data_IF_281680997232
#
_entry.id   IF_281680997232
#
_cell.length_a   1.000
_cell.length_b   1.000
_cell.length_c   1.000
_cell.angle_alpha   90.00
_cell.angle_beta   90.00
_cell.angle_gamma   90.00
#
_symmetry.space_group_name_H-M   'P 1'
#
loop_
_entity.id
_entity.type
_entity.pdbx_description
1 polymer ?
#
# COMPACT_ATOMS: atom_id res chain seq x y z
N UNK A 1 22.70 -3.19 25.14
CA UNK A 1 22.11 -3.13 23.54
C UNK A 1 21.48 -1.83 22.93
N UNK A 2 22.17 -1.32 21.56
CA UNK A 2 22.61 0.13 20.94
C UNK A 2 21.20 0.11 20.38
N UNK A 3 20.95 1.31 20.05
CA UNK A 3 19.61 1.48 19.34
C UNK A 3 19.40 0.59 17.93
N UNK A 4 20.32 0.64 17.42
CA UNK A 4 20.92 0.39 15.55
C UNK A 4 20.35 -1.56 15.96
N UNK A 5 20.69 -2.19 16.87
CA UNK A 5 20.79 -3.64 16.83
C UNK A 5 18.92 -3.86 17.58
N UNK A 6 18.59 -2.94 17.85
CA UNK A 6 16.72 -2.81 17.55
C UNK A 6 16.00 -2.93 16.25
N UNK A 7 17.24 -2.49 15.33
CA UNK A 7 16.54 -2.02 14.02
C UNK A 7 16.90 -2.75 13.24
N UNK A 8 18.15 -3.74 12.97
CA UNK A 8 18.61 -4.39 12.56
C UNK A 8 17.57 -5.79 12.56
N UNK A 9 16.94 -6.03 13.41
CA UNK A 9 15.85 -7.08 13.45
C UNK A 9 14.39 -6.71 12.99
N UNK A 10 14.41 -5.17 12.20
CA UNK A 10 12.79 -4.89 11.96
C UNK A 10 12.72 -4.95 11.25
N UNK A 11 12.97 -4.56 10.30
CA UNK A 11 13.15 -4.32 8.90
C UNK A 11 11.68 -5.26 8.17
N UNK A 12 10.55 -4.79 8.20
CA UNK A 12 9.85 -5.65 7.42
C UNK A 12 10.28 -6.13 5.63
N UNK A 13 10.24 -7.34 5.41
CA UNK A 13 10.17 -7.69 3.65
C UNK A 13 9.35 -7.27 3.16
N UNK A 14 10.07 -6.63 1.72
CA UNK A 14 8.52 -5.72 0.87
C UNK A 14 7.22 -6.51 0.83
N UNK A 15 7.26 -8.24 0.48
CA UNK A 15 6.12 -8.75 0.94
C UNK A 15 5.11 -8.80 1.95
N UNK A 16 5.95 -8.56 3.23
CA UNK A 16 5.60 -7.92 4.47
C UNK A 16 4.74 -6.81 4.32
N UNK A 17 5.22 -5.49 4.14
CA UNK A 17 4.71 -4.66 3.47
C UNK A 17 3.62 -4.37 2.92
N UNK A 18 4.02 -4.74 1.43
CA UNK A 18 2.53 -4.89 1.07
C UNK A 18 1.59 -5.98 1.19
N UNK A 19 1.57 -7.00 1.92
CA UNK A 19 0.23 -7.50 2.09
C UNK A 19 -0.21 -6.99 3.72
N UNK A 20 0.53 -6.27 4.73
CA UNK A 20 -0.11 -5.39 5.96
C UNK A 20 -0.66 -4.03 5.33
N UNK A 21 -0.62 -3.43 4.00
CA UNK A 21 -0.99 -2.61 3.53
C UNK A 21 -2.00 -3.09 2.44
N UNK A 22 -2.19 -4.10 2.34
CA UNK A 22 -3.13 -4.62 1.12
C UNK A 22 -3.08 -3.65 -0.09
N UNK A 23 -1.76 -3.79 -0.63
CA UNK A 23 -1.01 -3.20 -1.77
C UNK A 23 -2.21 -4.02 -3.35
N UNK A 24 -2.38 -2.67 -3.88
CA UNK A 24 -2.87 -3.45 -5.48
C UNK A 24 -2.07 -2.49 -6.36
N UNK A 25 -1.35 -2.87 -7.55
CA UNK A 25 -0.92 -2.54 -8.23
C UNK A 25 -1.24 -2.92 -9.98
N UNK A 26 -1.53 -1.82 -10.56
CA UNK A 26 -2.17 -1.93 -12.09
C UNK A 26 -1.13 -0.77 -12.86
N UNK A 27 -1.31 -1.39 -14.33
CA UNK A 27 -0.28 -0.80 -15.18
C UNK A 27 0.81 -0.96 -15.42
N UNK A 28 1.08 -0.71 -16.69
CA UNK A 28 2.79 -0.86 -16.76
C UNK A 28 3.83 -0.70 -15.82
N UNK A 29 5.07 -1.22 -15.25
CA UNK A 29 5.80 -1.15 -14.27
C UNK A 29 6.62 0.03 -14.80
N UNK A 30 7.01 0.93 -16.22
CA UNK A 30 8.16 1.63 -16.45
C UNK A 30 7.27 2.98 -17.08
N UNK A 31 6.16 3.69 -16.23
CA UNK A 31 5.53 4.30 -16.10
C UNK A 31 5.41 5.53 -14.99
N UNK A 32 5.40 6.59 -15.05
CA UNK A 32 5.27 7.43 -13.68
C UNK A 32 4.09 6.79 -12.56
N UNK A 33 4.54 6.81 -11.53
CA UNK A 33 3.85 5.96 -10.33
C UNK A 33 2.93 7.32 -9.81
N UNK A 34 1.29 7.00 -9.69
CA UNK A 34 0.38 7.62 -9.31
C UNK A 34 -0.01 6.70 -8.31
N UNK A 35 -0.38 7.15 -7.06
CA UNK A 35 -0.64 6.47 -5.88
C UNK A 35 -2.04 7.51 -4.88
N UNK A 36 -2.96 6.14 -5.00
CA UNK A 36 -4.55 6.34 -4.50
C UNK A 36 -4.80 6.23 -3.01
N UNK A 37 -4.66 7.29 -2.00
CA UNK A 37 -4.87 7.19 -0.65
C UNK A 37 -6.08 7.14 -0.58
N UNK A 38 -6.66 5.73 0.72
CA UNK A 38 -8.18 6.51 0.60
C UNK A 38 -8.91 7.52 1.82
N UNK A 39 -9.68 8.44 2.03
CA UNK A 39 -10.29 8.68 3.02
C UNK A 39 -10.36 8.08 4.94
N UNK A 40 -10.77 8.75 5.94
CA UNK A 40 -11.22 7.83 6.97
C UNK A 40 -12.18 7.35 6.46
N UNK A 41 -12.14 6.17 7.14
CA UNK A 41 -13.29 5.51 7.56
C UNK A 41 -13.80 4.34 6.47
N UNK A 42 -12.58 4.64 5.06
CA UNK A 42 -13.09 3.89 4.34
C UNK A 42 -11.79 3.05 3.49
N UNK A 43 -11.61 2.28 2.45
CA UNK A 43 -10.33 1.91 2.07
C UNK A 43 -10.03 1.97 0.88
N UNK A 44 -9.54 1.02 -0.23
CA UNK A 44 -8.98 1.74 -1.33
C UNK A 44 -9.91 1.59 -2.33
N UNK A 45 -10.85 0.78 -2.05
CA UNK A 45 -12.12 0.44 -3.09
C UNK A 45 -13.03 1.90 -3.39
N UNK A 46 -13.01 2.74 -2.77
CA UNK A 46 -13.59 4.21 -3.03
C UNK A 46 -12.55 4.79 -3.90
N UNK A 47 -11.29 4.47 -4.43
CA UNK A 47 -10.67 4.61 -5.70
C UNK A 47 -10.96 3.69 -7.08
N UNK A 48 -11.43 2.68 -6.55
CA UNK A 48 -11.32 1.70 -7.78
C UNK A 48 -11.41 2.00 -9.57
N UNK A 49 -12.81 2.40 -9.41
CA UNK A 49 -13.55 3.41 -10.91
C UNK A 49 -13.04 4.06 -11.41
N UNK A 50 -12.15 4.97 -10.13
CA UNK A 50 -11.37 6.47 -10.91
C UNK A 50 -10.27 5.87 -11.07
N UNK A 51 -9.32 4.88 -10.14
CA UNK A 51 -7.57 4.36 -10.47
C UNK A 51 -7.60 3.59 -11.91
N UNK A 52 -8.46 3.04 -12.00
CA UNK A 52 -9.09 2.04 -13.68
C UNK A 52 -8.26 2.99 -14.42
N UNK A 53 -8.83 4.31 -14.29
CA UNK A 53 -8.56 5.09 -15.50
C UNK A 53 -7.22 5.82 -15.66
N UNK A 54 -6.74 5.59 -15.15
CA UNK A 54 -5.25 6.39 -15.13
C UNK A 54 -4.15 4.50 -15.60
N UNK A 55 -5.04 3.38 -15.34
CA UNK A 55 -4.28 2.17 -15.48
C UNK A 55 -3.52 2.45 -16.83
N UNK A 56 -3.83 3.16 -17.83
CA UNK A 56 -2.97 2.96 -19.21
C UNK A 56 -1.94 3.51 -19.62
N UNK A 57 -1.52 4.53 -18.90
CA UNK A 57 -0.66 5.61 -19.06
C UNK A 57 0.09 5.86 -17.49
N UNK A 58 -0.12 5.31 -16.16
CA UNK A 58 0.59 5.50 -15.13
C UNK A 58 0.28 4.22 -14.53
N UNK A 59 1.45 3.71 -13.60
CA UNK A 59 1.68 2.70 -12.70
C UNK A 59 0.81 3.30 -11.15
N UNK A 60 -0.10 2.57 -11.37
CA UNK A 60 -1.42 3.28 -10.34
C UNK A 60 -1.14 2.10 -9.49
N UNK A 61 -1.20 2.81 -7.53
CA UNK A 61 -0.93 1.83 -6.96
C UNK A 61 -1.92 2.58 -6.12
N UNK A 62 -2.47 1.63 -5.74
CA UNK A 62 -3.87 1.64 -4.48
C UNK A 62 -3.55 0.61 -2.71
N UNK A 63 -3.22 1.01 -2.03
CA UNK A 63 -3.09 0.31 -0.77
C UNK A 63 -4.50 0.79 0.39
N UNK A 64 -4.59 -0.05 1.24
CA UNK A 64 -5.22 0.15 2.58
C UNK A 64 -4.43 0.55 3.83
N UNK A 65 -5.00 1.85 4.46
CA UNK A 65 -4.14 2.15 5.72
C UNK A 65 -4.49 1.00 6.80
N UNK A 66 -3.13 1.07 7.75
CA UNK A 66 -3.48 -0.47 8.84
C UNK A 66 -4.51 -0.23 9.27
N UNK A 67 -5.54 -1.20 9.63
CA UNK A 67 -6.58 -1.28 10.32
C UNK A 67 -7.91 -0.75 9.64
N UNK A 68 -7.56 -0.99 8.51
CA UNK A 68 -8.73 -0.36 7.44
C UNK A 68 -8.89 -1.52 6.14
N UNK A 69 -9.79 -1.92 5.68
CA UNK A 69 -10.09 -2.84 4.52
C UNK A 69 -9.70 -4.51 4.97
N UNK A 70 -8.66 -4.79 3.74
CA UNK A 70 -8.07 -5.60 3.73
C UNK A 70 -6.76 -5.71 4.32
N UNK A 71 -6.05 -4.67 5.15
CA UNK A 71 -4.64 -4.32 5.79
C UNK A 71 -4.66 -5.43 7.16
N UNK A 72 -3.40 -5.68 7.13
CA UNK A 72 -3.59 -6.23 8.72
C UNK A 72 -4.32 -5.68 9.61
N UNK A 73 -5.15 -6.37 10.54
CA UNK A 73 -5.96 -5.42 11.55
C UNK A 73 -5.35 -5.54 12.73
N UNK A 74 -4.00 -6.19 12.63
CA UNK A 74 -2.78 -6.06 13.80
C UNK A 74 -2.56 -4.74 13.70
N UNK A 75 -2.69 -3.57 15.29
CA UNK A 75 -1.84 -3.03 15.58
C UNK A 75 -0.98 -3.37 16.51
N UNK A 76 0.20 -3.27 16.06
CA UNK A 76 1.47 -3.68 16.27
C UNK A 76 1.96 -5.50 16.28
#
# INVERSE_FOLDING_TARGET
MNMQQLLEGANPSRESVMQRNSVTVLGPKDTPVLVFAHGYGTDQSTWRSIAETFADEYRVVLFDYVGSGASDLSIV
#
